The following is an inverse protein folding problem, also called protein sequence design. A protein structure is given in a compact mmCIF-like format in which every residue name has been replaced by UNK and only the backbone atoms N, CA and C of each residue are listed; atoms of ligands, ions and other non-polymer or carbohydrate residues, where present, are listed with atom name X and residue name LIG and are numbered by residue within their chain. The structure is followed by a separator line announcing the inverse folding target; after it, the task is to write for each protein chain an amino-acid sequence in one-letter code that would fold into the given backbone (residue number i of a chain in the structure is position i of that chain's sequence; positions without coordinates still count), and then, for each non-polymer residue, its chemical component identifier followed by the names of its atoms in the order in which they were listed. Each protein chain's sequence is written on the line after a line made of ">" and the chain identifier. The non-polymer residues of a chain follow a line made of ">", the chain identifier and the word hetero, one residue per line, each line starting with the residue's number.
data_IF_606115389358
#
_entry.id   IF_606115389358
#
_cell.length_a   1.000
_cell.length_b   1.000
_cell.length_c   1.000
_cell.angle_alpha   90.00
_cell.angle_beta   90.00
_cell.angle_gamma   90.00
#
_symmetry.space_group_name_H-M   'P 1'
#
loop_
_entity.id
_entity.type
_entity.pdbx_description
1 polymer ?
#
# COMPACT_ATOMS: atom_id res chain seq x y z
N UNK A 1 -31.45 -15.38 -13.45
CA UNK A 1 -30.80 -15.81 -12.01
C UNK A 1 -29.20 -14.84 -12.41
N UNK A 2 -29.58 -13.65 -11.42
CA UNK A 2 -27.91 -13.30 -11.74
C UNK A 2 -27.16 -13.85 -10.54
N UNK A 3 -26.17 -14.01 -11.01
CA UNK A 3 -25.19 -14.76 -9.81
C UNK A 3 -24.66 -14.42 -9.07
N UNK A 4 -25.23 -15.01 -7.42
CA UNK A 4 -24.66 -14.02 -6.56
C UNK A 4 -23.07 -13.51 -6.06
N UNK A 5 -22.76 -14.11 -6.53
CA UNK A 5 -21.25 -14.18 -6.59
C UNK A 5 -20.91 -12.89 -7.31
N UNK A 6 -21.12 -12.24 -8.54
CA UNK A 6 -20.85 -11.41 -9.41
C UNK A 6 -21.68 -10.24 -9.04
N UNK A 7 -23.00 -10.15 -8.00
CA UNK A 7 -23.66 -9.05 -7.34
C UNK A 7 -22.61 -8.85 -5.88
N UNK A 8 -21.86 -10.21 -5.75
CA UNK A 8 -20.82 -9.87 -4.42
C UNK A 8 -19.51 -9.44 -4.56
N UNK A 9 -19.11 -9.33 -5.63
CA UNK A 9 -18.06 -8.52 -6.75
C UNK A 9 -17.75 -7.18 -7.07
N UNK A 10 -19.17 -6.82 -7.34
CA UNK A 10 -19.41 -5.81 -7.60
C UNK A 10 -19.78 -4.69 -6.40
N UNK A 11 -20.32 -5.11 -5.57
CA UNK A 11 -20.45 -4.73 -4.67
C UNK A 11 -19.26 -4.07 -3.50
N UNK A 12 -17.95 -5.86 -4.03
CA UNK A 12 -16.88 -5.82 -3.12
C UNK A 12 -16.01 -4.16 -3.77
N UNK A 13 -15.96 -4.12 -5.21
CA UNK A 13 -15.64 -2.61 -6.11
C UNK A 13 -16.56 -1.48 -6.29
N UNK A 14 -17.56 -1.58 -5.70
CA UNK A 14 -18.46 -0.51 -5.47
C UNK A 14 -17.67 -0.10 -3.84
N UNK A 15 -17.74 -0.64 -2.94
CA UNK A 15 -17.16 -0.52 -1.77
C UNK A 15 -16.00 0.27 -1.65
N UNK A 16 -15.01 -0.53 -2.50
CA UNK A 16 -13.66 0.06 -2.71
C UNK A 16 -13.68 1.23 -3.54
N UNK A 17 -14.21 1.59 -4.52
CA UNK A 17 -14.29 2.94 -4.77
C UNK A 17 -15.29 4.00 -4.30
N UNK A 18 -15.77 3.83 -3.50
CA UNK A 18 -16.58 4.39 -2.39
C UNK A 18 -16.04 4.81 -1.10
N UNK A 19 -14.99 4.05 -0.65
CA UNK A 19 -14.16 4.26 0.44
C UNK A 19 -13.44 5.64 0.72
N UNK A 20 -14.13 6.08 1.65
CA UNK A 20 -13.30 7.36 2.76
C UNK A 20 -12.22 7.52 2.02
N UNK A 21 -11.64 8.61 1.13
CA UNK A 21 -10.46 9.24 0.97
C UNK A 21 -10.19 10.12 1.73
N UNK A 22 -9.28 10.34 2.33
CA UNK A 22 -9.01 11.45 2.88
C UNK A 22 -9.18 12.69 2.27
N UNK A 23 -9.13 14.13 2.86
CA UNK A 23 -9.06 15.39 1.80
C UNK A 23 -7.99 14.79 0.47
N UNK A 24 -8.18 15.57 -0.70
CA UNK A 24 -7.00 14.99 -1.47
C UNK A 24 -7.04 16.52 -1.51
N UNK A 25 -5.43 16.22 -1.43
CA UNK A 25 -4.49 17.64 -2.22
C UNK A 25 -3.74 17.52 -3.22
N UNK A 26 -4.24 17.54 -4.61
CA UNK A 26 -3.32 17.75 -6.20
C UNK A 26 -1.28 17.43 -5.87
N UNK A 27 -1.39 19.00 -4.80
CA UNK A 27 0.23 19.08 -4.63
C UNK A 27 1.07 18.11 -4.06
N UNK A 28 -0.05 17.52 -2.86
CA UNK A 28 0.99 16.26 -2.00
C UNK A 28 0.67 15.27 -2.91
N UNK A 29 -0.25 14.68 -4.08
CA UNK A 29 -0.60 13.54 -4.02
C UNK A 29 0.38 13.62 -5.45
N UNK A 30 0.84 14.98 -6.17
CA UNK A 30 2.32 15.16 -7.14
C UNK A 30 3.65 14.34 -6.65
N UNK A 31 3.64 15.37 -4.96
CA UNK A 31 4.80 15.07 -4.84
C UNK A 31 5.21 13.03 -4.40
N UNK A 32 3.77 12.58 -3.63
CA UNK A 32 3.99 11.26 -3.47
C UNK A 32 4.28 10.43 -4.26
N UNK A 33 3.66 10.90 -5.92
CA UNK A 33 3.98 10.17 -7.37
C UNK A 33 5.39 10.21 -7.87
N UNK A 34 5.99 11.38 -7.32
CA UNK A 34 7.28 11.81 -7.72
C UNK A 34 8.53 10.90 -7.24
N UNK A 35 7.60 10.85 -5.38
CA UNK A 35 8.50 10.12 -5.00
C UNK A 35 7.93 8.21 -5.12
N UNK A 36 7.04 8.04 -5.12
CA UNK A 36 6.94 6.43 -5.42
C UNK A 36 7.54 5.99 -6.72
N UNK A 37 7.66 7.09 -7.90
CA UNK A 37 8.67 6.18 -8.92
C UNK A 37 10.03 6.21 -8.71
N UNK A 38 10.72 6.42 -7.76
CA UNK A 38 11.89 6.33 -7.27
C UNK A 38 12.12 5.68 -6.32
N UNK A 39 11.27 4.96 -5.64
CA UNK A 39 11.14 3.75 -4.73
C UNK A 39 11.68 2.28 -5.56
N UNK A 40 12.60 1.70 -4.42
CA UNK A 40 12.71 0.27 -4.66
C UNK A 40 11.82 -0.38 -5.13
N UNK A 41 11.57 -1.49 -5.94
CA UNK A 41 10.29 -1.92 -5.85
C UNK A 41 9.93 -3.06 -5.32
N UNK A 42 10.50 -3.31 -4.44
CA UNK A 42 10.25 -4.09 -2.77
C UNK A 42 9.75 -3.23 -1.93
N UNK A 43 10.02 -1.92 -1.58
CA UNK A 43 9.49 -1.28 -0.95
C UNK A 43 7.94 -0.96 -1.68
N UNK A 44 7.76 -0.93 -2.91
CA UNK A 44 6.64 -0.58 -3.57
C UNK A 44 5.60 -1.14 -3.42
N UNK A 45 6.62 -3.02 -4.00
CA UNK A 45 5.20 -4.08 -3.51
C UNK A 45 4.11 -3.97 -2.21
N UNK A 46 5.23 -3.85 -0.85
CA UNK A 46 5.04 -3.62 0.44
C UNK A 46 4.47 -2.60 0.86
N UNK A 47 4.22 -1.32 0.32
CA UNK A 47 3.28 -0.09 0.52
C UNK A 47 2.14 -0.09 0.07
N UNK A 48 1.82 -0.60 -1.47
CA UNK A 48 0.76 -0.84 -1.98
C UNK A 48 0.01 -1.87 -1.72
N UNK A 49 0.39 -3.46 -1.55
CA UNK A 49 -0.16 -4.40 -0.53
C UNK A 49 -0.76 -3.80 0.88
N UNK A 50 -0.04 -2.98 1.34
CA UNK A 50 -0.31 -2.54 2.84
C UNK A 50 -1.30 -1.65 3.01
N UNK A 51 -1.23 0.25 1.89
CA UNK A 51 -1.95 1.00 1.87
C UNK A 51 -2.96 1.08 1.07
N UNK A 52 -2.66 0.35 -0.30
CA UNK A 52 -3.53 0.31 -1.48
C UNK A 52 -4.65 -0.52 -1.01
N UNK A 53 -3.99 -2.01 -1.60
CA UNK A 53 -4.87 -2.69 -0.85
C UNK A 53 -5.47 -3.49 0.11
N UNK A 54 -4.87 -2.93 1.56
CA UNK A 54 -5.50 -3.33 2.96
C UNK A 54 -5.31 -4.55 2.89
N UNK A 55 -4.07 -5.15 2.42
CA UNK A 55 -3.74 -6.61 2.58
C UNK A 55 -3.36 -7.02 4.32
N UNK A 56 -3.74 -7.57 4.53
CA UNK A 56 -3.66 -8.50 6.11
C UNK A 56 -2.23 -9.17 5.96
N UNK A 57 -1.54 -8.63 7.10
CA UNK A 57 0.02 -9.30 7.69
C UNK A 57 0.16 -10.65 7.18
N UNK A 58 -0.85 -11.46 7.29
CA UNK A 58 0.05 -13.03 6.43
C UNK A 58 -0.11 -13.10 5.05
N UNK A 59 -1.01 -11.94 4.31
CA UNK A 59 -1.01 -12.27 2.90
C UNK A 59 0.45 -11.65 2.40
N UNK A 60 0.99 -10.62 3.35
CA UNK A 60 2.15 -9.29 2.59
C UNK A 60 3.25 -10.85 3.34
N UNK A 61 3.55 -11.15 4.30
CA UNK A 61 4.46 -11.79 4.62
C UNK A 61 4.71 -13.51 3.37
N UNK A 62 3.31 -14.20 3.45
CA UNK A 62 3.31 -14.82 2.46
C UNK A 62 3.80 -14.54 0.90
N UNK A 63 3.56 -13.38 0.32
CA UNK A 63 3.78 -12.92 -1.11
C UNK A 63 5.47 -12.17 -1.19
N UNK A 64 5.72 -11.61 -0.03
CA UNK A 64 7.30 -10.91 0.43
C UNK A 64 8.06 -11.80 0.49
N UNK A 65 7.86 -13.21 1.26
CA UNK A 65 8.88 -14.35 1.49
C UNK A 65 9.19 -13.68 2.73
N UNK A 66 8.28 -13.03 3.28
CA UNK A 66 9.04 -12.25 5.05
C UNK A 66 8.63 -13.81 5.79
N UNK A 67 9.26 -13.68 6.64
CA UNK A 67 9.29 -14.94 8.06
C UNK A 67 8.00 -13.97 8.64
N UNK A 68 7.07 -15.64 8.66
CA UNK A 68 6.04 -14.82 9.60
C UNK A 68 6.32 -14.59 11.19
N UNK A 69 7.38 -15.47 11.27
CA UNK A 69 8.01 -15.23 12.88
C UNK A 69 9.29 -14.69 12.68
N UNK A 70 9.80 -14.13 13.89
CA UNK A 70 9.14 -13.13 15.11
C UNK A 70 7.77 -11.77 14.34
N UNK A 71 7.14 -11.50 14.88
CA UNK A 71 6.42 -10.58 14.28
C UNK A 71 6.84 -9.27 13.89
N UNK A 72 8.27 -9.14 14.58
CA UNK A 72 9.25 -7.85 14.74
C UNK A 72 9.52 -8.06 12.97
N UNK A 73 9.83 -8.82 12.53
CA UNK A 73 10.46 -8.88 11.14
C UNK A 73 9.49 -8.10 10.36
N UNK A 74 8.33 -8.27 9.65
CA UNK A 74 7.72 -7.72 9.16
C UNK A 74 7.43 -6.14 9.45
N UNK A 75 7.46 -5.53 11.18
CA UNK A 75 7.02 -5.10 11.28
C UNK A 75 8.50 -3.67 11.30
N UNK A 76 9.27 -4.39 10.89
CA UNK A 76 10.78 -3.72 10.57
C UNK A 76 11.05 -3.82 9.09
N UNK A 77 10.39 -4.63 8.17
CA UNK A 77 10.35 -4.24 7.03
C UNK A 77 9.30 -2.98 6.23
N UNK A 78 8.39 -2.58 7.00
CA UNK A 78 6.94 -1.69 6.94
C UNK A 78 7.75 -0.65 7.23
N UNK A 79 8.63 -0.69 8.56
CA UNK A 79 9.04 0.61 8.65
C UNK A 79 10.71 1.15 8.03
N UNK A 80 11.22 0.00 7.25
CA UNK A 80 12.26 0.38 6.46
C UNK A 80 11.67 0.74 5.07
N UNK A 81 10.34 0.28 5.23
CA UNK A 81 9.48 1.38 3.37
C UNK A 81 9.25 2.51 3.84
N UNK A 82 8.62 2.70 4.66
CA UNK A 82 8.24 4.13 5.22
C UNK A 82 9.23 4.71 5.18
N UNK A 83 10.55 4.62 6.03
CA UNK A 83 11.48 5.47 5.72
C UNK A 83 12.19 5.56 4.61
N UNK A 84 12.05 4.69 3.62
CA UNK A 84 12.48 4.52 2.23
C UNK A 84 11.82 5.84 1.28
N UNK A 85 10.61 5.80 1.41
CA UNK A 85 9.55 7.00 0.81
C UNK A 85 9.67 8.46 1.79
N UNK A 86 10.22 8.79 3.03
CA UNK A 86 10.12 9.42 3.52
C UNK A 86 11.68 10.25 2.88
N UNK A 87 12.49 9.28 2.80
CA UNK A 87 13.74 9.84 2.67
C UNK A 87 13.58 10.80 1.07
N UNK A 88 12.86 9.56 0.59
CA UNK A 88 12.74 10.40 -1.26
C UNK A 88 11.94 11.39 -1.30
N UNK A 89 11.11 11.57 -0.54
CA UNK A 89 10.07 12.65 -0.02
C UNK A 89 11.19 13.96 0.31
N UNK A 90 12.04 14.12 1.14
CA UNK A 90 12.74 14.79 2.08
C UNK A 90 13.65 14.98 0.66
N UNK A 91 14.43 14.30 0.19
CA UNK A 91 15.43 14.55 -0.90
C UNK A 91 14.39 15.58 -2.33
N UNK A 92 13.24 15.63 -2.28
CA UNK A 92 13.02 16.54 -3.66
C UNK A 92 11.88 17.85 -2.86
N UNK A 93 12.73 17.87 -1.74
CA UNK A 93 12.28 19.50 -1.07
C UNK A 93 13.21 20.09 -1.26
N UNK A 94 14.57 19.83 -1.52
CA UNK A 94 15.93 20.62 -1.72
C UNK A 94 15.91 21.34 -3.25
#
# INVERSE_FOLDING_TARGET
>A
MIDASRASLESRLDNWGNAARGPYDPVDAAKIEAAWRCLEPRHKELLRMVYLWHAGREVVCRRLRIPRHPRSRYDLELVSARHALARVLEKGKA
#
